data_IF_456553550868
#
_entry.id   IF_456553550868
#
_cell.length_a   1.000
_cell.length_b   1.000
_cell.length_c   1.000
_cell.angle_alpha   90.00
_cell.angle_beta   90.00
_cell.angle_gamma   90.00
#
_symmetry.space_group_name_H-M   'P 1'
#
loop_
_entity.id
_entity.type
_entity.pdbx_description
1 polymer ?
#
# COMPACT_ATOMS: atom_id res chain seq x y z
N UNK A 1 -3.22 12.07 26.19
CA UNK A 1 -4.43 11.49 26.24
C UNK A 1 -4.78 10.21 24.78
N UNK A 2 -5.29 9.10 25.11
CA UNK A 2 -5.11 8.12 24.06
C UNK A 2 -6.60 8.56 23.50
N UNK A 3 -6.09 8.62 21.55
CA UNK A 3 -7.24 9.18 20.49
C UNK A 3 -7.64 8.12 19.31
N UNK A 4 -8.66 7.64 19.39
CA UNK A 4 -9.79 6.89 18.53
C UNK A 4 -10.67 7.73 17.29
N UNK A 5 -10.64 6.91 16.41
CA UNK A 5 -10.74 7.51 14.91
C UNK A 5 -11.62 7.36 13.96
N UNK A 6 -12.75 7.40 13.66
CA UNK A 6 -13.51 6.81 12.97
C UNK A 6 -12.86 6.23 12.03
N UNK A 7 -12.12 6.97 11.08
CA UNK A 7 -11.70 6.78 9.90
C UNK A 7 -10.19 7.37 10.15
N UNK A 8 -9.18 6.92 8.86
CA UNK A 8 -7.76 7.58 8.88
C UNK A 8 -7.55 7.82 7.40
N UNK A 9 -6.63 8.08 6.95
CA UNK A 9 -6.30 8.40 5.72
C UNK A 9 -4.44 9.01 5.51
N UNK A 10 -3.72 8.69 4.87
CA UNK A 10 -2.44 9.08 4.80
C UNK A 10 -1.53 10.45 3.86
N UNK A 11 -0.44 10.91 4.62
CA UNK A 11 -0.56 12.38 3.88
C UNK A 11 1.06 11.64 3.73
N UNK A 12 1.96 11.53 2.97
CA UNK A 12 3.51 11.92 3.24
C UNK A 12 3.94 10.23 3.74
N UNK A 13 3.26 9.38 2.88
CA UNK A 13 3.55 8.24 4.01
C UNK A 13 3.21 7.85 5.56
N UNK A 14 2.13 8.90 5.84
CA UNK A 14 2.33 8.92 7.69
C UNK A 14 0.75 9.07 7.42
N UNK A 15 -0.19 8.10 8.66
CA UNK A 15 -1.57 7.88 8.67
C UNK A 15 -2.01 9.16 9.39
N UNK A 16 -2.95 9.97 9.27
CA UNK A 16 -3.60 10.56 10.04
C UNK A 16 -5.13 10.31 10.28
N UNK A 17 -5.61 10.66 11.55
CA UNK A 17 -6.85 10.31 11.96
C UNK A 17 -8.26 11.49 11.56
N UNK A 18 -8.94 10.90 10.95
CA UNK A 18 -9.69 11.98 10.51
C UNK A 18 -11.02 13.01 11.81
N UNK A 19 -11.68 11.81 12.58
CA UNK A 19 -13.29 12.18 13.05
C UNK A 19 -12.62 11.23 14.57
N UNK A 20 -12.59 12.49 15.91
CA UNK A 20 -12.10 11.80 17.25
C UNK A 20 -13.61 10.99 17.46
N UNK A 21 -13.63 9.98 17.85
CA UNK A 21 -14.46 9.01 18.29
C UNK A 21 -14.51 8.34 19.90
N UNK A 22 -15.64 7.70 20.26
CA UNK A 22 -15.38 7.35 21.47
C UNK A 22 -15.77 5.82 21.25
N UNK A 23 -14.37 4.49 21.39
CA UNK A 23 -14.72 3.71 20.97
C UNK A 23 -16.16 2.60 21.48
N UNK A 24 -16.72 2.99 22.57
CA UNK A 24 -17.83 2.15 22.94
C UNK A 24 -18.98 2.41 22.67
N UNK A 25 -19.12 3.52 21.61
CA UNK A 25 -20.00 4.37 20.66
C UNK A 25 -20.06 4.15 19.32
N UNK A 26 -18.76 3.31 18.59
CA UNK A 26 -18.54 3.21 16.96
C UNK A 26 -18.24 1.42 16.99
N UNK A 27 -18.83 1.45 15.60
CA UNK A 27 -18.57 -0.14 15.23
C UNK A 27 -17.40 -0.75 15.34
N UNK A 28 -16.61 0.38 14.54
CA UNK A 28 -15.64 0.41 13.76
C UNK A 28 -14.93 1.08 14.10
N UNK A 29 -13.47 1.44 15.18
CA UNK A 29 -12.57 2.53 15.09
C UNK A 29 -10.81 2.32 15.03
N UNK A 30 -10.18 3.36 14.76
CA UNK A 30 -8.64 2.90 14.59
C UNK A 30 -8.26 4.00 15.72
N UNK A 31 -6.58 3.37 16.03
CA UNK A 31 -5.65 4.22 16.90
C UNK A 31 -4.50 4.11 16.37
N UNK A 32 -4.22 5.23 16.07
CA UNK A 32 -2.75 5.62 15.60
C UNK A 32 -1.58 5.86 16.51
N UNK A 33 -0.76 4.67 16.90
CA UNK A 33 0.47 4.79 17.59
C UNK A 33 1.50 4.84 17.49
N UNK A 34 2.27 5.99 17.50
CA UNK A 34 2.86 6.95 17.11
C UNK A 34 4.15 6.31 18.13
N UNK A 35 5.58 6.25 18.07
CA UNK A 35 6.33 5.79 19.19
C UNK A 35 6.64 7.43 19.43
N UNK A 36 7.49 7.75 20.93
CA UNK A 36 7.79 9.08 21.52
C UNK A 36 8.16 9.56 20.48
N UNK A 37 9.40 9.04 19.50
CA UNK A 37 10.34 10.62 18.00
C UNK A 37 9.48 10.31 17.16
N UNK A 38 8.16 9.75 16.73
CA UNK A 38 7.21 10.23 15.53
C UNK A 38 8.29 9.17 14.35
N UNK A 39 9.22 8.55 14.65
CA UNK A 39 9.99 7.41 13.63
C UNK A 39 8.98 6.64 13.45
N UNK A 40 8.05 6.31 14.32
CA UNK A 40 7.63 4.79 13.77
C UNK A 40 6.37 4.69 14.55
N UNK A 41 5.11 4.32 13.20
CA UNK A 41 3.94 4.31 13.63
C UNK A 41 3.03 3.10 13.52
N UNK A 42 2.20 2.55 14.11
CA UNK A 42 1.58 1.32 13.94
C UNK A 42 -0.39 1.45 13.73
N UNK A 43 -0.94 1.18 13.06
CA UNK A 43 -2.29 1.51 13.06
C UNK A 43 -3.00 0.61 13.77
N UNK A 44 -3.74 0.58 15.14
CA UNK A 44 -4.63 -0.64 15.76
C UNK A 44 -6.24 -0.29 15.03
N UNK A 45 -6.75 -1.61 14.42
CA UNK A 45 -7.98 -1.80 14.76
C UNK A 45 -8.96 -2.32 15.81
N UNK A 46 -10.26 -1.68 16.07
CA UNK A 46 -10.84 -1.87 16.81
C UNK A 46 -12.25 -2.31 16.86
N UNK A 47 -12.77 -3.31 17.01
CA UNK A 47 -14.40 -3.29 16.79
C UNK A 47 -15.21 -3.48 18.32
N UNK A 48 -16.06 -2.44 17.84
CA UNK A 48 -17.68 -2.16 19.16
C UNK A 48 -16.58 -2.46 20.65
N UNK A 49 -15.30 -1.13 20.48
CA UNK A 49 -14.16 -1.18 21.78
C UNK A 49 -13.19 -1.71 22.19
N UNK A 50 -13.45 -3.19 21.34
CA UNK A 50 -12.14 -4.07 21.54
C UNK A 50 -11.29 -4.02 20.22
N UNK A 51 -9.72 -4.49 20.85
CA UNK A 51 -8.68 -4.33 19.69
C UNK A 51 -9.20 -5.63 19.35
N UNK A 52 -9.12 -5.72 17.61
CA UNK A 52 -9.38 -6.82 16.66
C UNK A 52 -7.72 -7.18 16.14
N UNK A 53 -7.10 -6.08 15.53
CA UNK A 53 -5.91 -6.45 14.78
C UNK A 53 -4.77 -4.97 14.60
N UNK A 54 -3.41 -5.44 14.68
CA UNK A 54 -2.45 -4.43 13.68
C UNK A 54 -2.58 -3.99 12.50
N UNK A 55 -3.23 -3.26 11.54
CA UNK A 55 -3.77 -3.18 10.40
C UNK A 55 -2.23 -2.51 9.63
N UNK A 56 -1.41 -1.89 10.17
CA UNK A 56 -0.22 -0.95 10.16
C UNK A 56 0.96 -0.77 10.83
N UNK A 57 2.18 -1.19 10.59
CA UNK A 57 3.74 -1.10 11.37
C UNK A 57 4.42 -1.02 10.84
N UNK A 58 4.54 0.40 10.65
CA UNK A 58 6.22 0.83 10.15
C UNK A 58 7.40 -0.27 10.46
N UNK A 59 7.51 -0.73 11.46
CA UNK A 59 8.63 -2.11 11.04
C UNK A 59 8.40 -2.73 10.17
N UNK A 60 7.48 -3.22 10.07
CA UNK A 60 7.18 -4.41 8.83
C UNK A 60 7.63 -3.35 7.12
N UNK A 61 7.04 -2.57 7.02
CA UNK A 61 6.94 -1.78 6.27
C UNK A 61 7.13 -0.27 6.27
N UNK A 62 7.81 0.63 6.00
CA UNK A 62 7.34 1.98 6.38
C UNK A 62 7.79 2.34 5.20
N UNK A 63 5.92 3.01 4.47
CA UNK A 63 5.81 3.64 3.04
C UNK A 63 5.99 5.02 2.72
N UNK A 64 7.66 5.29 4.15
CA UNK A 64 7.96 6.33 3.73
C UNK A 64 9.39 6.30 2.97
N UNK A 65 10.07 4.89 3.10
CA UNK A 65 10.94 4.11 2.63
C UNK A 65 10.60 3.86 1.11
N UNK A 66 9.71 3.53 0.22
CA UNK A 66 8.90 3.78 -1.01
C UNK A 66 9.63 4.72 -1.59
N UNK A 67 9.94 5.83 -1.48
CA UNK A 67 10.89 6.72 -2.36
C UNK A 67 11.59 6.46 -3.08
N UNK A 68 11.65 6.49 -4.46
CA UNK A 68 12.82 6.08 -5.14
C UNK A 68 14.01 6.27 -4.95
N UNK A 69 14.54 7.18 -3.73
CA UNK A 69 16.23 7.38 -3.33
C UNK A 69 17.04 6.15 -2.43
N UNK A 70 15.85 5.38 -1.68
CA UNK A 70 16.04 4.57 -0.42
C UNK A 70 16.22 3.11 -1.52
N UNK A 71 15.78 3.02 -2.80
CA UNK A 71 14.99 1.59 -3.48
C UNK A 71 15.89 1.37 -4.43
N UNK A 72 17.04 2.21 -4.40
CA UNK A 72 17.85 2.46 -5.78
C UNK A 72 18.82 1.10 -5.79
N UNK A 73 19.09 0.53 -4.40
CA UNK A 73 20.19 -0.30 -4.03
C UNK A 73 19.21 -1.66 -3.34
N UNK A 74 17.99 -1.87 -3.72
CA UNK A 74 17.26 -3.33 -3.37
C UNK A 74 17.73 -4.23 -4.94
N UNK A 75 17.54 -5.43 -4.46
CA UNK A 75 18.18 -6.19 -5.30
C UNK A 75 16.87 -7.13 -5.09
N UNK A 76 16.31 -7.64 -6.46
CA UNK A 76 15.16 -8.72 -6.84
C UNK A 76 15.31 -9.60 -7.21
N UNK A 77 15.16 -10.91 -6.62
CA UNK A 77 15.41 -12.18 -7.02
C UNK A 77 14.13 -13.04 -7.18
N UNK A 78 13.47 -13.86 -8.70
CA UNK A 78 12.76 -14.02 -8.89
C UNK A 78 13.03 -15.45 -8.14
N UNK A 79 11.38 -16.15 -7.34
CA UNK A 79 11.01 -17.19 -6.88
C UNK A 79 10.47 -18.11 -7.47
N UNK A 80 9.52 -17.62 -8.05
CA UNK A 80 8.47 -18.07 -8.65
C UNK A 80 7.94 -17.43 -9.89
N UNK A 81 7.79 -18.12 -11.37
CA UNK A 81 6.63 -17.29 -12.24
C UNK A 81 5.92 -18.38 -12.92
N UNK A 82 5.04 -17.90 -13.28
CA UNK A 82 3.86 -18.80 -14.17
C UNK A 82 2.86 -18.17 -15.41
N UNK A 83 2.00 -18.10 -15.75
CA UNK A 83 1.68 -17.33 -16.86
C UNK A 83 0.73 -16.37 -16.43
N UNK A 84 0.58 -16.35 -14.82
CA UNK A 84 -0.77 -15.62 -14.64
C UNK A 84 -0.24 -15.41 -13.20
N UNK A 85 0.54 -15.29 -12.62
CA UNK A 85 1.60 -14.63 -11.64
C UNK A 85 3.14 -14.85 -11.89
N UNK A 86 3.77 -14.04 -11.06
CA UNK A 86 5.25 -13.74 -10.79
C UNK A 86 5.29 -13.60 -9.27
N UNK A 87 6.41 -14.36 -8.26
CA UNK A 87 7.04 -13.87 -6.94
C UNK A 87 8.42 -13.67 -6.87
N UNK A 88 8.16 -12.62 -6.42
CA UNK A 88 9.89 -12.19 -5.97
C UNK A 88 9.99 -11.81 -4.24
N UNK A 89 11.46 -11.67 -4.00
CA UNK A 89 12.50 -11.22 -2.99
C UNK A 89 12.94 -10.62 -3.47
N UNK A 90 12.40 -8.92 -2.56
CA UNK A 90 13.11 -7.79 -2.26
C UNK A 90 14.27 -8.49 -1.01
N UNK A 91 15.33 -8.00 -1.46
CA UNK A 91 16.24 -7.87 -0.54
C UNK A 91 17.14 -6.64 -0.33
N UNK A 92 17.55 -5.92 0.88
CA UNK A 92 18.37 -4.80 0.93
C UNK A 92 19.84 -4.85 0.65
N UNK A 93 21.10 -3.50 0.73
CA UNK A 93 22.00 -3.53 0.11
C UNK A 93 23.01 -4.89 0.92
N UNK A 94 22.23 -5.45 2.40
CA UNK A 94 23.25 -5.92 2.96
C UNK A 94 22.67 -7.51 2.83
N UNK A 95 22.27 -7.62 1.65
CA UNK A 95 21.50 -9.34 1.39
C UNK A 95 20.31 -9.77 2.30
N UNK A 96 19.79 -8.69 3.52
CA UNK A 96 18.66 -9.18 3.70
C UNK A 96 17.24 -9.07 2.85
N UNK A 97 16.82 -10.57 3.05
CA UNK A 97 15.45 -10.52 2.89
C UNK A 97 14.47 -9.57 3.15
N UNK A 98 13.79 -8.53 2.97
CA UNK A 98 13.03 -7.79 3.07
C UNK A 98 11.51 -7.47 2.95
N UNK A 99 11.47 -7.94 1.28
CA UNK A 99 9.91 -8.15 1.13
C UNK A 99 9.62 -9.32 0.39
N UNK A 100 8.29 -10.25 0.22
CA UNK A 100 8.21 -10.80 -0.35
C UNK A 100 6.82 -10.04 -1.71
N UNK A 101 7.21 -10.11 -2.96
CA UNK A 101 6.23 -9.29 -3.90
C UNK A 101 5.53 -10.55 -4.88
N UNK A 102 4.05 -10.28 -4.98
CA UNK A 102 3.29 -11.14 -5.39
C UNK A 102 2.50 -10.56 -6.81
N UNK A 103 3.08 -10.57 -7.86
CA UNK A 103 2.63 -9.79 -9.02
C UNK A 103 1.48 -10.71 -9.79
N UNK A 104 0.43 -10.34 -9.99
CA UNK A 104 -1.05 -10.52 -11.09
C UNK A 104 -1.00 -10.27 -12.23
N UNK A 105 -0.97 -10.82 -13.47
CA UNK A 105 -1.09 -10.38 -14.32
C UNK A 105 -2.71 -10.89 -15.13
N UNK A 106 -3.11 -10.35 -15.82
CA UNK A 106 -3.89 -10.38 -16.87
C UNK A 106 -4.06 -9.60 -18.08
N UNK A 107 -3.82 -11.05 -19.20
CA UNK A 107 -3.26 -10.13 -20.81
C UNK A 107 -2.26 -9.83 -20.72
N UNK A 108 -1.26 -10.18 -20.19
CA UNK A 108 -0.15 -10.57 -19.64
C UNK A 108 0.25 -8.90 -19.21
N UNK A 109 -0.50 -7.78 -18.60
CA UNK A 109 -0.39 -7.21 -17.82
C UNK A 109 0.17 -7.17 -16.36
N UNK A 110 0.74 -6.45 -15.95
CA UNK A 110 0.43 -7.15 -13.99
C UNK A 110 -0.42 -5.80 -13.74
N UNK A 111 -1.46 -6.29 -13.05
CA UNK A 111 -2.81 -5.42 -12.40
C UNK A 111 -2.58 -5.62 -11.10
N UNK A 112 -2.09 -6.29 -10.24
CA UNK A 112 -1.67 -6.05 -9.17
C UNK A 112 -0.51 -6.48 -8.59
N UNK A 113 -0.09 -6.18 -7.57
CA UNK A 113 0.81 -6.54 -6.69
C UNK A 113 0.88 -6.08 -5.19
N UNK A 114 1.09 -7.82 -4.26
CA UNK A 114 0.94 -7.99 -2.71
C UNK A 114 2.30 -8.33 -2.38
N UNK A 115 2.43 -7.23 -1.60
CA UNK A 115 3.57 -6.69 -0.44
C UNK A 115 3.41 -8.05 0.31
N UNK A 116 4.00 -8.69 0.59
CA UNK A 116 4.27 -9.32 1.84
C UNK A 116 5.22 -9.30 2.74
N UNK A 117 5.33 -9.34 4.34
CA UNK A 117 6.74 -9.87 4.93
C UNK A 117 7.01 -11.22 4.42
N UNK A 118 8.62 -11.21 4.67
CA UNK A 118 9.12 -12.15 4.54
C UNK A 118 8.63 -13.55 5.45
N UNK A 119 7.82 -13.26 6.38
CA UNK A 119 7.05 -14.40 7.04
C UNK A 119 5.18 -14.67 6.64
N UNK A 120 5.23 -13.65 5.74
CA UNK A 120 3.58 -14.20 4.68
C UNK A 120 2.91 -13.12 5.09
N UNK A 121 3.35 -12.16 6.09
CA UNK A 121 1.60 -10.87 6.74
C UNK A 121 1.79 -10.24 5.09
N UNK A 122 0.76 -10.25 4.73
CA UNK A 122 0.15 -9.24 3.81
C UNK A 122 0.66 -8.12 4.89
N UNK A 123 1.07 -6.64 3.65
CA UNK A 123 1.63 -4.85 4.05
C UNK A 123 0.80 -4.72 3.08
N UNK A 124 0.45 -4.65 1.87
CA UNK A 124 -0.24 -3.67 1.13
C UNK A 124 0.05 -4.18 -0.28
N UNK A 125 -0.97 -3.64 -1.21
CA UNK A 125 -0.99 -3.75 -2.41
C UNK A 125 -1.01 -2.89 -3.70
N UNK A 126 -0.28 -2.94 -4.44
CA UNK A 126 0.12 -1.89 -5.78
C UNK A 126 -1.25 -2.52 -6.01
N UNK A 127 -2.15 -1.37 -7.24
CA UNK A 127 -2.93 -2.11 -8.12
C UNK A 127 -2.39 -0.56 -9.17
N UNK A 128 -2.71 -2.02 -10.28
CA UNK A 128 -2.00 -0.84 -11.98
C UNK A 128 -3.37 -0.57 -12.57
N UNK A 129 -3.51 0.18 -13.01
CA UNK A 129 -4.45 0.99 -14.18
C UNK A 129 -3.97 1.64 -15.57
N UNK A 130 -4.62 1.01 -16.55
CA UNK A 130 -4.44 0.99 -17.84
C UNK A 130 -5.79 1.58 -18.47
N UNK A 131 -5.15 2.44 -19.11
CA UNK A 131 -6.68 3.25 -20.12
C UNK A 131 -6.95 2.09 -20.98
N UNK A 132 -6.32 1.47 -21.72
CA UNK A 132 -6.44 -0.02 -22.34
C UNK A 132 -7.46 -1.03 -21.97
N UNK A 133 -7.92 -1.00 -20.62
CA UNK A 133 -8.14 -1.79 -19.87
C UNK A 133 -9.73 -1.11 -19.39
N UNK A 134 -9.68 0.12 -20.08
CA UNK A 134 -10.50 1.09 -19.29
C UNK A 134 -11.04 1.85 -18.23
N UNK A 135 -9.34 2.03 -17.63
CA UNK A 135 -9.33 2.72 -16.66
C UNK A 135 -9.36 4.43 -17.04
N UNK A 136 -9.23 5.30 -15.87
CA UNK A 136 -10.02 6.64 -16.36
C UNK A 136 -7.88 6.93 -16.42
N UNK A 137 -6.93 6.31 -16.34
CA UNK A 137 -5.51 6.76 -16.34
C UNK A 137 -4.37 5.36 -16.20
N UNK A 138 -3.64 5.96 -16.39
CA UNK A 138 -2.00 4.76 -16.72
C UNK A 138 -1.46 5.05 -15.48
N UNK A 139 -1.55 4.28 -14.27
CA UNK A 139 -1.04 4.63 -13.07
C UNK A 139 -0.72 3.22 -12.33
N UNK A 140 -0.41 3.88 -11.12
CA UNK A 140 -0.36 2.59 -10.13
C UNK A 140 -0.54 3.41 -8.84
N UNK A 141 -1.70 2.28 -7.98
CA UNK A 141 -1.94 2.98 -6.96
C UNK A 141 -1.37 1.75 -5.55
N UNK A 142 -0.68 2.33 -4.27
CA UNK A 142 -0.22 1.41 -3.52
C UNK A 142 -1.39 1.51 -2.45
N UNK A 143 -2.14 0.89 -1.57
CA UNK A 143 -2.94 0.80 -0.69
C UNK A 143 -2.56 -0.14 0.63
N UNK A 144 -2.91 0.67 1.92
CA UNK A 144 -2.70 -0.47 2.68
C UNK A 144 -3.69 -1.76 2.55
N UNK A 145 -3.90 -2.49 4.18
CA UNK A 145 -4.79 -3.72 4.13
C UNK A 145 -6.09 -3.60 4.31
N UNK A 146 -6.52 -2.43 4.52
CA UNK A 146 -7.62 -2.08 4.48
C UNK A 146 -8.21 -1.07 2.97
N UNK A 147 -7.09 -1.70 2.60
CA UNK A 147 -7.88 -0.34 0.97
C UNK A 147 -7.87 0.96 0.68
N UNK A 148 -6.82 1.67 1.82
CA UNK A 148 -6.54 3.39 1.43
C UNK A 148 -5.95 3.20 1.18
N UNK A 149 -5.62 4.17 -0.11
CA UNK A 149 -4.38 4.87 -1.00
C UNK A 149 -3.97 5.56 -0.20
N UNK A 150 -2.75 5.09 -0.31
CA UNK A 150 -1.52 5.33 0.73
C UNK A 150 -0.50 6.22 -0.82
N UNK A 151 -0.64 6.15 -1.44
CA UNK A 151 0.32 6.80 -2.87
C UNK A 151 0.01 6.34 -3.89
N UNK A 152 -0.08 7.68 -5.24
CA UNK A 152 -0.97 7.58 -6.05
C UNK A 152 0.19 7.73 -7.61
N UNK A 153 0.70 7.11 -8.92
CA UNK A 153 1.71 7.50 -9.39
C UNK A 153 1.11 7.67 -10.77
N UNK A 154 1.17 8.85 -11.85
CA UNK A 154 0.50 8.11 -13.06
C UNK A 154 1.50 8.31 -14.14
N UNK A 155 1.70 7.43 -14.91
CA UNK A 155 2.44 7.61 -15.68
C UNK A 155 2.04 7.67 -17.06
N UNK A 156 2.91 7.73 -18.41
CA UNK A 156 3.04 7.43 -19.46
C UNK A 156 3.01 6.32 -20.02
N UNK A 157 2.91 5.71 -20.87
CA UNK A 157 3.07 3.85 -21.42
C UNK A 157 3.91 4.21 -22.50
N UNK A 158 5.05 3.78 -22.77
CA UNK A 158 5.87 3.52 -24.33
C UNK A 158 4.51 2.70 -25.50
N UNK A 159 4.45 3.36 -26.30
CA UNK A 159 3.84 3.11 -27.28
C UNK A 159 4.49 1.96 -28.17
N UNK A 160 5.17 1.62 -28.06
CA UNK A 160 5.69 -0.27 -28.24
C UNK A 160 5.36 -1.28 -27.32
N UNK A 161 5.97 -1.17 -25.91
CA UNK A 161 5.89 -2.06 -25.24
C UNK A 161 4.56 -2.03 -24.60
N UNK A 162 3.97 -1.06 -24.56
CA UNK A 162 2.30 -0.83 -23.49
C UNK A 162 3.44 -0.85 -22.06
N UNK A 163 4.55 -0.54 -21.77
CA UNK A 163 5.06 -0.66 -20.16
C UNK A 163 4.96 0.96 -19.43
N UNK A 164 4.91 1.19 -18.51
CA UNK A 164 4.97 2.10 -17.86
C UNK A 164 6.33 2.68 -18.46
N UNK A 165 6.60 3.81 -18.52
CA UNK A 165 7.73 4.97 -19.13
C UNK A 165 8.02 5.97 -18.40
N UNK A 166 7.24 7.26 -18.77
CA UNK A 166 7.75 8.33 -18.04
C UNK A 166 6.72 9.08 -16.47
N UNK A 167 6.94 8.52 -15.59
CA UNK A 167 6.19 9.20 -14.76
C UNK A 167 5.87 10.52 -14.67
N UNK A 168 4.68 11.02 -14.72
CA UNK A 168 4.20 11.96 -15.29
C UNK A 168 3.79 13.11 -13.54
N UNK A 169 2.95 12.27 -12.41
CA UNK A 169 3.19 12.44 -11.35
C UNK A 169 2.85 11.62 -9.99
N UNK A 170 3.50 12.23 -9.58
CA UNK A 170 3.02 11.10 -7.76
C UNK A 170 2.72 12.22 -6.44
N UNK A 171 1.55 11.75 -5.94
CA UNK A 171 0.96 12.00 -5.23
C UNK A 171 0.69 11.19 -3.62
N UNK A 172 1.07 11.59 -2.52
CA UNK A 172 1.41 11.12 -1.41
C UNK A 172 0.15 11.85 -0.49
N UNK A 173 -0.65 12.87 -1.02
CA UNK A 173 -1.37 13.42 0.24
C UNK A 173 -3.22 12.52 -0.07
N UNK A 174 -3.35 11.84 0.62
CA UNK A 174 -4.72 11.00 -0.05
C UNK A 174 -6.09 10.98 1.00
N UNK A 175 -5.94 12.48 1.65
CA UNK A 175 -6.72 13.54 2.50
C UNK A 175 -8.35 13.05 1.26
N UNK A 176 -8.63 13.35 0.46
CA UNK A 176 -9.31 13.41 -0.40
C UNK A 176 -9.81 12.78 -1.18
N UNK A 177 -8.66 11.13 -1.03
CA UNK A 177 -8.83 10.12 -2.43
C UNK A 177 -9.84 9.50 -1.31
N UNK A 178 -11.33 9.23 -1.38
CA UNK A 178 -12.61 8.71 -0.92
C UNK A 178 -11.88 7.25 -1.85
N UNK A 179 -11.90 6.67 -1.12
CA UNK A 179 -11.91 4.88 -1.23
C UNK A 179 -11.91 4.85 -3.17
N UNK A 180 -11.51 4.74 -3.75
CA UNK A 180 -11.55 4.07 -5.19
C UNK A 180 -12.38 2.54 -5.14
N UNK A 181 -13.16 2.18 -4.60
CA UNK A 181 -14.10 1.26 -4.41
C UNK A 181 -14.81 0.94 -5.66
N UNK A 182 -13.73 0.26 -7.46
CA UNK A 182 -14.75 -0.23 -7.73
C UNK A 182 -15.44 -1.61 -7.34
N UNK A 183 -16.69 -1.39 -7.24
CA UNK A 183 -17.63 -2.79 -6.55
C UNK A 183 -16.44 -3.73 -7.79
N UNK A 184 -15.86 -4.43 -7.35
CA UNK A 184 -15.49 -6.26 -7.54
C UNK A 184 -16.57 -7.07 -6.54
N UNK A 185 -17.32 -7.31 -6.97
CA UNK A 185 -17.95 -8.93 -6.57
C UNK A 185 -17.92 -9.50 -5.10
N UNK A 186 -19.61 -9.02 -5.05
CA UNK A 186 -20.64 -10.60 -4.22
C UNK A 186 -21.02 -10.93 -5.21
#
# INVERSE_FOLDING_TARGET
MIRYYQDYYWKMGKPYGSTVVEPAHTSICYKIVPDPYFRRFSIEKYIQGHFDRIIYDSFLLDFRHLKTIEQLAWHKENLEENKDTSKSLLRDPDDRAVLIETYYFENNRCRSCNIHSIHGLHLATNRMYYKTFGDTYNGVVLYDIENRAIMKKIYELDEISGEFSTLLSEEWDMQNERRYGHPLLS
#
